data_IF_202333653985
#
_entry.id   IF_202333653985
#
_cell.length_a   1.000
_cell.length_b   1.000
_cell.length_c   1.000
_cell.angle_alpha   90.00
_cell.angle_beta   90.00
_cell.angle_gamma   90.00
#
_symmetry.space_group_name_H-M   'P 1'
#
loop_
_entity.id
_entity.type
_entity.pdbx_description
1 polymer ?
#
# COMPACT_ATOMS: atom_id res chain seq x y z
N UNK A 1 9.17 -14.67 8.81
CA UNK A 1 7.92 -13.96 9.48
C UNK A 1 7.75 -12.51 8.31
N UNK A 2 7.17 -12.37 7.33
CA UNK A 2 7.63 -10.86 6.81
C UNK A 2 6.71 -10.04 7.48
N UNK A 3 7.39 -9.28 7.13
CA UNK A 3 7.24 -7.52 7.81
C UNK A 3 5.95 -7.20 6.90
N UNK A 4 5.17 -5.83 7.25
CA UNK A 4 4.43 -5.10 6.35
C UNK A 4 4.60 -3.37 6.64
N UNK A 5 4.84 -2.88 5.44
CA UNK A 5 4.53 -1.44 5.62
C UNK A 5 2.99 -0.70 5.00
N UNK A 6 2.61 0.22 5.77
CA UNK A 6 1.71 1.21 5.38
C UNK A 6 1.93 2.43 4.94
N UNK A 7 1.70 2.86 3.96
CA UNK A 7 2.10 4.05 3.39
C UNK A 7 1.02 5.09 3.63
N UNK A 8 1.53 6.18 4.81
CA UNK A 8 0.60 7.10 5.13
C UNK A 8 0.98 8.79 5.17
N UNK A 9 2.00 8.88 4.41
CA UNK A 9 2.92 10.25 4.60
C UNK A 9 2.28 11.16 4.05
N UNK A 10 1.40 10.90 2.58
CA UNK A 10 0.97 11.71 1.97
C UNK A 10 -0.24 12.55 2.51
N UNK A 11 -0.37 14.02 2.11
CA UNK A 11 -0.79 15.19 2.16
C UNK A 11 -2.45 15.16 2.06
N UNK A 12 -2.72 14.26 1.29
CA UNK A 12 -4.16 14.53 0.87
C UNK A 12 -4.77 15.41 0.06
N UNK A 13 -4.07 16.30 -0.46
CA UNK A 13 -4.71 17.55 -0.94
C UNK A 13 -6.01 17.47 -1.84
N UNK A 14 -6.21 16.19 -2.28
CA UNK A 14 -7.25 16.50 -3.41
C UNK A 14 -8.54 15.86 -2.09
N UNK A 15 -8.37 15.45 -0.97
CA UNK A 15 -9.41 15.88 -0.25
C UNK A 15 -9.66 16.38 0.91
N UNK A 16 -8.89 17.97 0.53
CA UNK A 16 -9.75 19.23 1.19
C UNK A 16 -10.79 19.48 0.63
N UNK A 17 -11.83 19.97 1.76
CA UNK A 17 -11.07 20.67 3.19
C UNK A 17 -10.91 19.89 4.07
N UNK A 18 -11.39 18.08 4.06
CA UNK A 18 -11.27 16.87 4.92
C UNK A 18 -10.21 16.57 5.50
N UNK A 19 -8.89 16.85 4.56
CA UNK A 19 -7.52 16.54 4.97
C UNK A 19 -6.50 18.02 5.39
N UNK A 20 -7.27 19.04 6.11
CA UNK A 20 -6.69 20.44 6.81
C UNK A 20 -7.06 19.79 8.05
N UNK A 21 -7.66 19.48 8.61
CA UNK A 21 -8.10 18.56 9.90
C UNK A 21 -7.62 17.55 10.40
N UNK A 22 -7.69 16.21 9.23
CA UNK A 22 -7.59 15.18 10.02
C UNK A 22 -6.94 14.35 8.47
N UNK A 23 -5.80 13.81 9.00
CA UNK A 23 -5.05 13.06 7.74
C UNK A 23 -5.73 12.36 7.38
N UNK A 24 -5.48 11.92 6.33
CA UNK A 24 -6.42 11.05 5.11
C UNK A 24 -6.47 9.95 5.45
N UNK A 25 -5.73 8.73 5.84
CA UNK A 25 -5.38 7.56 6.77
C UNK A 25 -6.38 7.36 7.94
N UNK A 26 -6.60 8.90 8.52
CA UNK A 26 -7.74 9.22 9.42
C UNK A 26 -9.29 8.86 9.06
N UNK A 27 -9.89 9.57 7.79
CA UNK A 27 -11.05 9.72 7.45
C UNK A 27 -11.62 8.58 7.61
N UNK A 28 -12.56 8.44 7.93
CA UNK A 28 -13.57 7.45 8.12
C UNK A 28 -14.77 6.59 7.08
N UNK A 29 -14.69 5.33 6.77
CA UNK A 29 -16.07 4.90 6.08
C UNK A 29 -15.68 3.02 6.42
N UNK A 30 -17.01 3.33 6.16
CA UNK A 30 -17.80 1.96 7.31
C UNK A 30 -17.60 1.78 8.66
N UNK A 31 -17.89 3.37 9.21
CA UNK A 31 -17.90 3.30 10.70
C UNK A 31 -16.18 3.68 10.83
N UNK A 32 -15.21 3.35 10.16
CA UNK A 32 -13.91 3.29 10.97
C UNK A 32 -12.73 3.53 10.12
N UNK A 33 -11.83 3.94 10.67
CA UNK A 33 -10.67 4.79 9.72
C UNK A 33 -10.40 4.28 8.32
N UNK A 34 -9.78 4.40 7.35
CA UNK A 34 -9.41 4.03 6.20
C UNK A 34 -7.91 3.23 6.50
N UNK A 35 -6.87 3.43 7.05
CA UNK A 35 -6.01 2.57 7.90
C UNK A 35 -6.28 1.30 8.51
N UNK A 36 -7.16 1.71 9.59
CA UNK A 36 -7.64 0.94 10.26
C UNK A 36 -7.79 -0.56 9.70
N UNK A 37 -8.85 -0.61 8.23
CA UNK A 37 -9.08 -1.41 7.33
C UNK A 37 -7.71 -2.29 7.12
N UNK A 38 -7.10 -1.60 6.63
CA UNK A 38 -5.72 -2.09 6.42
C UNK A 38 -5.00 -2.70 7.59
N UNK A 39 -4.91 -2.54 8.74
CA UNK A 39 -4.46 -3.16 9.58
C UNK A 39 -5.22 -4.31 10.14
N UNK A 40 -6.48 -4.50 10.49
CA UNK A 40 -7.14 -5.34 10.59
C UNK A 40 -6.99 -6.70 9.59
N UNK A 41 -6.76 -6.28 7.85
CA UNK A 41 -6.36 -6.92 7.24
C UNK A 41 -4.59 -7.64 7.07
N UNK A 42 -4.22 -6.59 7.35
CA UNK A 42 -2.48 -7.24 7.71
C UNK A 42 -2.74 -8.32 8.73
N UNK A 43 -3.14 -7.87 9.98
CA UNK A 43 -3.35 -8.32 11.32
C UNK A 43 -4.14 -10.14 10.93
N UNK A 44 -5.71 -10.00 10.51
CA UNK A 44 -5.69 -11.54 9.76
C UNK A 44 -4.93 -12.31 8.88
N UNK A 45 -4.35 -11.88 7.99
CA UNK A 45 -3.21 -11.79 7.11
C UNK A 45 -1.94 -12.86 7.85
N UNK A 46 -1.56 -12.33 9.02
CA UNK A 46 -0.86 -13.12 10.29
C UNK A 46 0.45 -11.82 10.31
N UNK A 47 0.62 -10.95 9.65
CA UNK A 47 1.16 -10.01 9.71
C UNK A 47 1.01 -9.07 10.96
N UNK A 48 2.12 -9.08 11.89
CA UNK A 48 2.20 -8.39 13.46
C UNK A 48 2.90 -7.39 13.35
N UNK A 49 3.96 -7.80 12.51
CA UNK A 49 4.95 -6.11 12.80
C UNK A 49 4.59 -4.99 11.49
N UNK A 50 4.49 -4.02 11.93
CA UNK A 50 3.76 -3.07 10.46
C UNK A 50 4.94 -1.99 11.04
N UNK A 51 5.69 -1.42 9.98
CA UNK A 51 5.79 -0.26 10.05
C UNK A 51 4.99 0.93 9.44
N UNK A 52 4.70 2.04 10.12
CA UNK A 52 3.95 3.13 9.40
C UNK A 52 4.81 3.89 8.68
N UNK A 53 4.65 4.95 7.64
CA UNK A 53 5.59 6.21 7.84
C UNK A 53 3.98 7.18 7.67
N UNK A 54 4.65 8.50 8.05
CA UNK A 54 3.86 9.45 8.50
C UNK A 54 4.74 10.73 8.23
N UNK A 55 3.98 12.23 7.63
CA UNK A 55 4.65 13.38 7.86
C UNK A 55 3.31 14.34 7.95
N UNK A 56 2.59 15.23 7.27
CA UNK A 56 1.67 15.83 7.78
C UNK A 56 0.36 15.39 8.45
N UNK A 57 -0.02 16.17 9.47
CA UNK A 57 -0.61 15.66 10.57
C UNK A 57 -0.32 14.30 11.76
N UNK A 58 0.79 13.86 11.26
CA UNK A 58 1.81 12.99 11.68
C UNK A 58 1.32 12.06 13.08
N UNK A 59 1.12 13.69 14.18
CA UNK A 59 1.29 12.97 15.67
C UNK A 59 -0.42 12.34 15.64
N UNK A 60 -1.42 13.04 14.99
CA UNK A 60 -2.63 12.24 15.03
C UNK A 60 -2.65 10.97 15.02
N UNK A 61 -2.17 10.51 14.21
CA UNK A 61 -1.71 9.72 13.47
C UNK A 61 -1.04 8.54 14.33
N UNK A 62 -0.03 8.83 15.06
CA UNK A 62 0.67 8.31 16.12
C UNK A 62 -0.62 8.46 18.12
N UNK A 63 -0.88 9.59 17.77
CA UNK A 63 -1.78 9.06 19.50
C UNK A 63 -2.99 8.41 18.82
N UNK A 64 -3.43 8.10 17.53
CA UNK A 64 -4.87 7.49 17.34
C UNK A 64 -4.34 6.05 17.56
N UNK A 65 -3.11 5.70 16.67
CA UNK A 65 -2.61 4.15 16.26
C UNK A 65 -1.82 3.84 17.55
N UNK A 66 -1.06 4.65 18.48
CA UNK A 66 -0.60 3.98 18.98
C UNK A 66 0.91 3.40 19.12
N UNK A 67 1.15 2.14 19.58
CA UNK A 67 1.98 1.32 18.80
C UNK A 67 1.02 -0.23 18.50
N UNK A 68 0.08 -0.09 18.20
CA UNK A 68 -1.01 -0.91 17.68
C UNK A 68 -1.69 -1.95 18.47
N UNK A 69 -1.09 -2.26 19.53
CA UNK A 69 -1.80 -3.63 20.80
C UNK A 69 -2.96 -3.81 20.40
N UNK A 70 -3.65 -2.52 20.57
CA UNK A 70 -5.14 -2.69 20.75
C UNK A 70 -6.12 -3.24 19.16
N UNK A 71 -5.04 -3.59 18.19
CA UNK A 71 -5.08 -4.43 17.03
C UNK A 71 -4.89 -5.59 16.91
N UNK A 72 -3.85 -6.25 17.68
CA UNK A 72 -3.22 -7.69 17.91
C UNK A 72 -1.85 -7.52 16.95
N UNK A 73 -1.30 -6.10 16.99
CA UNK A 73 -0.29 -5.70 15.92
C UNK A 73 0.81 -4.86 16.93
N UNK A 74 1.91 -4.84 16.38
CA UNK A 74 3.10 -3.76 16.62
C UNK A 74 3.55 -3.02 15.97
N UNK A 75 3.22 -1.75 16.10
CA UNK A 75 3.58 -0.33 15.22
C UNK A 75 4.59 0.22 15.26
N UNK A 76 5.60 0.32 14.09
CA UNK A 76 7.04 1.24 13.97
C UNK A 76 6.56 2.49 13.07
N UNK A 77 6.87 3.57 13.53
CA UNK A 77 6.99 4.86 13.15
C UNK A 77 8.20 5.28 12.27
N UNK A 78 7.47 5.32 10.58
CA UNK A 78 9.03 6.29 10.25
C UNK A 78 8.25 7.81 9.87
N UNK A 79 8.52 8.77 10.95
CA UNK A 79 8.30 9.68 10.63
C UNK A 79 9.29 10.68 9.76
N UNK A 80 8.40 11.51 8.67
CA UNK A 80 9.11 12.52 7.58
C UNK A 80 8.87 13.39 7.91
N UNK A 81 9.58 14.59 8.28
CA UNK A 81 9.75 15.98 8.41
C UNK A 81 9.22 16.35 6.92
N UNK A 82 9.08 16.17 5.85
CA UNK A 82 8.35 16.40 4.55
C UNK A 82 7.91 14.52 3.54
N UNK A 83 7.36 14.79 3.07
CA UNK A 83 6.74 13.87 2.11
C UNK A 83 8.00 13.76 1.87
N UNK A 84 8.22 12.43 1.21
CA UNK A 84 10.14 11.57 0.73
C UNK A 84 9.17 10.91 -0.90
N UNK A 85 7.86 10.99 -0.91
CA UNK A 85 7.93 10.30 -1.94
C UNK A 85 7.49 8.74 -1.70
N UNK A 86 7.50 8.30 -2.81
CA UNK A 86 7.10 6.43 -2.51
C UNK A 86 8.42 5.55 -2.08
N UNK A 87 9.43 5.79 -2.81
CA UNK A 87 10.58 5.47 -2.70
C UNK A 87 11.83 5.83 -2.12
N UNK A 88 11.59 6.90 -1.56
CA UNK A 88 12.17 7.67 -0.21
C UNK A 88 11.76 7.48 0.90
N UNK A 89 10.46 7.17 0.83
CA UNK A 89 9.84 7.13 2.20
C UNK A 89 10.12 5.47 2.68
N UNK A 90 10.21 4.25 1.76
CA UNK A 90 10.45 2.83 2.05
C UNK A 90 12.02 3.10 2.33
N UNK A 91 12.88 3.93 1.27
CA UNK A 91 13.96 3.43 1.84
C UNK A 91 14.55 4.71 3.31
N UNK A 92 13.96 5.34 3.44
CA UNK A 92 13.82 5.62 5.00
C UNK A 92 13.80 5.11 6.30
N UNK A 93 12.02 3.83 5.53
CA UNK A 93 11.94 3.32 6.74
C UNK A 93 12.31 2.21 6.82
N UNK A 94 14.02 1.54 5.95
CA UNK A 94 14.51 0.71 5.84
C UNK A 94 14.70 -0.22 7.20
N UNK A 95 15.67 0.81 7.96
CA UNK A 95 15.59 0.30 9.16
C UNK A 95 14.96 -0.31 9.93
N UNK A 96 13.79 -0.44 9.90
CA UNK A 96 12.51 -0.73 10.96
C UNK A 96 12.18 -1.93 10.57
N UNK A 97 12.30 -1.97 8.72
CA UNK A 97 11.70 -3.29 7.69
C UNK A 97 12.50 -4.51 8.37
N UNK A 98 12.15 -5.53 8.51
CA UNK A 98 13.10 -6.95 7.90
C UNK A 98 13.59 -7.25 6.58
N UNK A 99 15.03 -7.71 6.77
CA UNK A 99 15.57 -7.62 5.46
C UNK A 99 14.91 -8.45 4.65
N UNK A 100 14.87 -8.35 3.10
CA UNK A 100 13.94 -9.58 1.96
C UNK A 100 12.49 -9.14 1.88
N UNK A 101 11.72 -9.84 1.26
CA UNK A 101 10.35 -9.24 0.84
C UNK A 101 9.63 -8.63 1.86
N UNK A 102 8.89 -7.16 2.03
CA UNK A 102 8.13 -6.59 2.61
C UNK A 102 6.62 -6.48 1.89
N UNK A 103 5.63 -6.35 2.31
CA UNK A 103 4.63 -6.45 1.79
C UNK A 103 4.14 -4.70 2.11
N UNK A 104 4.23 -3.73 1.00
CA UNK A 104 3.91 -2.57 1.15
C UNK A 104 2.18 -1.90 0.78
N UNK A 105 1.50 -1.55 1.67
CA UNK A 105 0.35 -0.91 1.22
C UNK A 105 0.04 0.17 1.21
N UNK A 106 -0.63 0.83 0.29
CA UNK A 106 -1.00 2.62 1.08
C UNK A 106 -2.40 2.16 1.89
N UNK A 107 -2.24 3.42 2.73
CA UNK A 107 -3.22 3.80 4.14
C UNK A 107 -4.39 4.05 3.42
N UNK A 108 -4.70 4.15 2.37
CA UNK A 108 -6.00 5.12 1.72
C UNK A 108 -6.65 4.82 0.58
N UNK A 109 -6.80 2.86 0.31
CA UNK A 109 -7.41 1.73 -0.40
C UNK A 109 -8.51 1.40 0.89
N UNK A 110 -9.11 0.76 0.24
CA UNK A 110 -10.12 -0.64 1.02
C UNK A 110 -10.47 -1.48 -0.62
N UNK A 111 -10.29 -2.32 -0.09
CA UNK A 111 -9.86 -3.99 -0.30
C UNK A 111 -10.87 -5.21 0.17
N UNK A 112 -10.94 -6.39 -0.59
CA UNK A 112 -11.99 -7.37 -0.12
C UNK A 112 -9.76 -8.13 -0.37
N UNK A 113 -9.28 -8.12 -0.69
CA UNK A 113 -8.13 -8.98 -1.28
C UNK A 113 -7.42 -9.60 -0.22
N UNK A 114 -7.12 -10.97 -0.23
CA UNK A 114 -6.28 -11.42 1.14
C UNK A 114 -4.63 -11.01 1.41
N UNK A 115 -4.30 -10.13 2.08
CA UNK A 115 -2.48 -10.25 1.71
C UNK A 115 -2.18 -11.84 2.35
N UNK A 116 -2.70 -12.81 2.97
CA UNK A 116 -2.67 -14.08 3.23
C UNK A 116 -1.58 -14.83 1.83
N UNK A 117 -2.85 -14.92 0.64
CA UNK A 117 -2.27 -15.17 -0.62
C UNK A 117 -0.76 -14.60 -1.51
N UNK A 118 0.10 -13.68 -0.89
CA UNK A 118 0.72 -13.41 -1.01
C UNK A 118 2.56 -13.72 -0.43
N UNK A 119 1.62 -14.63 1.06
CA UNK A 119 2.95 -15.17 1.53
C UNK A 119 3.94 -16.24 0.80
N UNK A 120 3.16 -17.27 0.05
CA UNK A 120 4.14 -18.02 -0.38
C UNK A 120 4.71 -17.52 -1.58
N UNK A 121 4.38 -16.12 -1.90
CA UNK A 121 5.09 -15.48 -2.81
C UNK A 121 6.53 -15.10 -2.39
N UNK A 122 6.20 -14.54 -1.61
CA UNK A 122 7.02 -13.65 -0.08
C UNK A 122 8.12 -14.38 -0.17
N UNK A 123 7.99 -16.13 0.27
CA UNK A 123 8.29 -17.04 0.73
C UNK A 123 9.73 -17.41 -0.80
N UNK A 124 8.79 -17.34 -2.08
CA UNK A 124 10.19 -17.79 -2.94
C UNK A 124 10.78 -16.79 -3.30
N UNK A 125 9.93 -15.51 -2.89
CA UNK A 125 11.41 -14.36 -2.99
C UNK A 125 12.42 -14.56 -2.28
N UNK A 126 12.52 -15.18 -0.89
CA UNK A 126 12.95 -15.32 0.02
C UNK A 126 14.07 -16.37 -0.22
N UNK A 127 13.44 -17.77 -0.98
CA UNK A 127 14.72 -18.83 -1.37
C UNK A 127 15.17 -18.92 -2.35
N UNK A 128 14.80 -18.15 -3.86
CA UNK A 128 15.36 -18.32 -4.85
C UNK A 128 15.51 -16.70 -5.62
N UNK A 129 17.07 -16.79 -5.89
CA UNK A 129 17.14 -15.55 -6.28
C UNK A 129 16.92 -14.99 -7.73
N UNK A 130 16.05 -16.21 -8.65
CA UNK A 130 15.94 -15.63 -9.81
C UNK A 130 14.09 -15.41 -9.79
N UNK A 131 13.49 -15.35 -8.53
CA UNK A 131 12.35 -15.25 -8.26
C UNK A 131 12.14 -13.31 -8.39
N UNK A 132 11.21 -12.83 -9.29
CA UNK A 132 11.11 -11.69 -9.47
C UNK A 132 10.95 -10.83 -7.89
N UNK A 133 12.08 -9.66 -7.78
CA UNK A 133 11.79 -9.03 -6.44
C UNK A 133 10.91 -8.13 -6.33
N UNK A 134 10.00 -7.57 -7.15
CA UNK A 134 8.90 -6.83 -6.77
C UNK A 134 7.33 -7.92 -7.14
N UNK A 135 6.71 -7.77 -6.99
CA UNK A 135 5.40 -8.33 -7.23
C UNK A 135 4.20 -7.66 -6.31
N UNK A 136 3.29 -6.56 -8.12
CA UNK A 136 2.32 -6.04 -7.51
C UNK A 136 1.11 -6.55 -7.79
N UNK A 137 -0.28 -6.10 -7.53
CA UNK A 137 -1.19 -6.60 -7.57
C UNK A 137 -1.75 -5.42 -8.57
N UNK A 138 -2.81 -6.42 -9.55
CA UNK A 138 -3.05 -4.95 -10.72
C UNK A 138 -4.59 -5.28 -10.27
N UNK A 139 -4.91 -4.33 -10.61
CA UNK A 139 -6.71 -4.21 -10.36
C UNK A 139 -7.48 -4.14 -12.02
N UNK A 140 -8.64 -4.05 -12.30
CA UNK A 140 -9.15 -3.26 -13.67
C UNK A 140 -9.27 -1.86 -13.15
N UNK A 141 -9.40 -1.04 -14.37
CA UNK A 141 -9.12 0.39 -14.52
C UNK A 141 -10.36 0.66 -13.95
N UNK A 142 -10.27 1.43 -12.98
CA UNK A 142 -11.53 2.36 -12.52
C UNK A 142 -11.63 3.40 -13.76
N UNK A 143 -12.91 4.31 -13.98
CA UNK A 143 -13.03 5.14 -14.67
C UNK A 143 -12.53 6.56 -14.79
N UNK A 144 -11.75 6.90 -13.82
CA UNK A 144 -10.94 8.01 -13.72
C UNK A 144 -9.40 7.56 -13.65
N UNK A 145 -9.04 6.50 -14.10
CA UNK A 145 -7.71 6.06 -14.71
C UNK A 145 -7.71 4.84 -15.88
N UNK A 146 -8.19 5.72 -16.82
CA UNK A 146 -8.79 4.40 -17.66
C UNK A 146 -7.46 3.66 -18.59
N UNK A 147 -6.46 4.63 -18.78
CA UNK A 147 -5.62 3.80 -19.91
C UNK A 147 -4.65 3.06 -18.64
N UNK A 148 -4.99 2.95 -17.45
CA UNK A 148 -4.25 2.07 -16.51
C UNK A 148 -2.35 2.56 -16.32
N UNK A 149 -1.73 1.14 -15.62
CA UNK A 149 -0.11 1.92 -15.33
C UNK A 149 0.72 0.86 -16.27
N UNK A 150 0.32 -0.77 -16.01
CA UNK A 150 1.08 -1.76 -16.63
C UNK A 150 0.63 -2.70 -17.20
N UNK A 151 1.02 -3.33 -18.33
CA UNK A 151 0.80 -4.85 -19.02
C UNK A 151 0.82 -5.82 -18.02
N UNK A 152 0.41 -6.84 -17.57
CA UNK A 152 0.52 -8.25 -17.27
C UNK A 152 0.57 -9.09 -18.74
N UNK A 153 1.45 -9.52 -18.64
CA UNK A 153 1.49 -10.71 -19.63
C UNK A 153 2.73 -11.76 -18.75
N UNK A 154 2.10 -13.26 -18.90
CA UNK A 154 2.83 -14.59 -18.34
C UNK A 154 3.48 -14.16 -16.78
N UNK A 155 3.03 -13.38 -16.15
CA UNK A 155 3.09 -13.09 -14.81
C UNK A 155 3.91 -12.59 -14.85
N UNK A 156 4.87 -11.46 -15.57
CA UNK A 156 5.58 -10.22 -15.59
C UNK A 156 4.60 -8.82 -15.44
N UNK A 157 5.25 -7.66 -15.45
CA UNK A 157 5.04 -6.67 -15.95
C UNK A 157 5.61 -5.85 -16.73
N UNK A 158 4.86 -4.85 -17.47
CA UNK A 158 5.44 -4.26 -18.47
C UNK A 158 5.07 -3.03 -19.00
N UNK A 159 5.93 -2.13 -19.05
CA UNK A 159 5.45 -0.70 -19.50
C UNK A 159 4.43 -0.75 -20.30
N UNK A 160 4.68 -1.46 -22.05
CA UNK A 160 3.75 -1.08 -23.34
C UNK A 160 3.78 -2.89 -23.64
N UNK A 161 2.77 -2.59 -24.89
CA UNK A 161 2.97 -4.25 -25.21
C UNK A 161 1.32 -4.71 -25.21
N UNK A 162 0.55 -4.08 -24.86
CA UNK A 162 -1.06 -4.80 -24.50
C UNK A 162 -1.59 -3.92 -23.85
N UNK A 163 -3.12 -4.31 -23.46
CA UNK A 163 -4.17 -3.96 -21.96
C UNK A 163 -3.19 -3.59 -20.74
N UNK A 164 -3.44 -2.03 -20.25
CA UNK A 164 -2.82 -2.11 -18.93
C UNK A 164 -3.53 -2.32 -18.02
N UNK A 165 -3.27 -2.35 -16.98
CA UNK A 165 -4.48 -2.40 -15.05
C UNK A 165 -3.61 -1.82 -14.87
N UNK A 166 -4.79 -1.02 -13.36
CA UNK A 166 -4.41 0.00 -12.36
C UNK A 166 -3.17 -1.23 -11.56
N UNK A 167 -2.39 -0.23 -10.55
CA UNK A 167 -1.81 -0.75 -9.46
C UNK A 167 -2.75 -0.51 -8.54
N UNK A 168 -3.26 -1.69 -7.85
CA UNK A 168 -3.78 -1.73 -6.62
C UNK A 168 -3.74 -1.17 -5.08
N UNK A 169 -2.18 -0.74 -5.29
CA UNK A 169 -1.60 0.05 -3.68
C UNK A 169 -0.97 -1.02 -3.00
N UNK A 170 -1.02 -2.56 -3.61
CA UNK A 170 -0.56 -3.92 -2.83
C UNK A 170 0.67 -4.06 -3.67
N UNK A 171 1.66 -4.54 -2.75
CA UNK A 171 2.75 -4.89 -3.50
C UNK A 171 4.13 -5.37 -2.69
N UNK A 172 4.15 -6.69 -2.76
CA UNK A 172 5.69 -7.07 -2.25
C UNK A 172 6.71 -7.14 -2.76
N UNK A 173 7.75 -6.05 -1.98
CA UNK A 173 8.90 -4.98 -2.26
C UNK A 173 10.15 -6.35 -1.82
N UNK A 174 11.28 -6.52 -1.98
CA UNK A 174 12.22 -6.62 -1.44
C UNK A 174 13.09 -5.57 -1.30
N UNK A 175 13.17 -5.37 -0.06
CA UNK A 175 14.33 -4.32 0.60
C UNK A 175 15.67 -3.81 -0.12
N UNK A 176 16.11 -5.39 -0.13
CA UNK A 176 17.64 -4.91 -0.81
C UNK A 176 17.63 -3.98 -2.48
N UNK A 177 16.55 -3.72 -3.08
CA UNK A 177 16.07 -2.73 -3.91
C UNK A 177 16.83 -1.44 -3.79
N UNK A 178 15.96 -1.48 -2.04
CA UNK A 178 16.31 0.09 -1.47
C UNK A 178 17.08 0.86 -1.04
N UNK A 179 18.31 -0.42 -0.71
CA UNK A 179 19.65 -0.31 0.22
C UNK A 179 20.27 1.13 0.01
N UNK A 180 20.37 1.34 -1.22
CA UNK A 180 21.12 1.86 -1.76
C UNK A 180 21.01 3.68 -2.14
N UNK A 181 19.32 3.65 -1.93
CA UNK A 181 18.74 4.70 -1.88
C UNK A 181 19.09 5.69 -1.14
N UNK A 182 19.27 6.83 -1.17
CA UNK A 182 19.67 8.00 -0.03
C UNK A 182 18.40 8.01 0.79
N UNK A 183 18.00 8.30 2.01
CA UNK A 183 17.30 7.97 3.05
C UNK A 183 17.10 10.09 3.14
N UNK A 184 15.58 10.18 3.53
CA UNK A 184 15.21 11.43 3.69
C UNK A 184 15.21 12.12 2.80
N UNK A 185 15.38 11.88 1.16
CA UNK A 185 15.13 12.49 0.27
C UNK A 185 13.60 12.27 -0.58
N UNK A 186 13.22 12.90 -1.46
CA UNK A 186 11.82 12.75 -2.18
C UNK A 186 12.52 11.29 -2.80
N UNK A 187 11.99 10.40 -3.97
CA UNK A 187 12.26 9.60 -4.48
C UNK A 187 10.84 8.77 -4.92
N UNK A 188 10.57 9.07 -6.43
CA UNK A 188 9.30 8.59 -7.20
C UNK A 188 9.67 7.13 -7.57
N UNK A 189 8.47 6.01 -6.93
CA UNK A 189 9.37 4.83 -7.43
C UNK A 189 8.92 4.18 -8.53
N UNK A 190 8.08 5.08 -9.49
CA UNK A 190 7.39 4.58 -10.59
C UNK A 190 8.95 4.75 -11.44
N UNK A 191 9.88 5.27 -11.66
CA UNK A 191 11.19 5.71 -12.55
C UNK A 191 11.66 4.10 -11.77
N UNK A 192 11.70 3.77 -10.92
CA UNK A 192 12.59 2.81 -10.48
C UNK A 192 11.93 0.89 -10.85
N UNK A 193 10.57 1.20 -10.99
CA UNK A 193 9.72 0.09 -10.84
C UNK A 193 9.91 -0.37 -12.99
N UNK A 194 9.83 0.90 -14.05
CA UNK A 194 10.19 0.76 -14.99
C UNK A 194 11.32 0.16 -15.58
N UNK A 195 12.59 0.47 -14.44
CA UNK A 195 14.03 0.12 -14.69
C UNK A 195 13.79 -1.27 -14.31
N UNK A 196 13.14 -1.34 -13.56
CA UNK A 196 13.04 -3.20 -12.65
C UNK A 196 12.42 -3.79 -13.30
N UNK A 197 11.19 -3.30 -14.38
CA UNK A 197 10.64 -3.97 -15.55
C UNK A 197 11.38 -4.77 -16.77
N UNK A 198 12.21 -3.85 -17.41
CA UNK A 198 13.24 -3.66 -18.14
C UNK A 198 14.21 -5.14 -18.13
N UNK A 199 14.33 -5.63 -16.93
CA UNK A 199 15.32 -6.48 -15.86
C UNK A 199 14.30 -8.11 -15.64
N UNK A 200 13.30 -7.77 -16.08
CA UNK A 200 12.15 -8.75 -15.43
C UNK A 200 11.91 -9.09 -13.88
N UNK A 201 12.23 -7.93 -13.01
CA UNK A 201 12.22 -8.01 -11.82
C UNK A 201 11.01 -7.91 -11.55
N UNK A 202 10.34 -7.59 -12.20
CA UNK A 202 8.60 -7.26 -11.50
C UNK A 202 7.43 -7.73 -11.97
N UNK A 203 6.98 -8.84 -10.98
CA UNK A 203 6.05 -10.02 -11.52
C UNK A 203 4.70 -9.17 -11.12
N UNK A 204 3.33 -9.51 -11.26
CA UNK A 204 2.46 -9.31 -10.96
C UNK A 204 1.14 -10.17 -11.16
N UNK A 205 -0.05 -9.83 -10.14
CA UNK A 205 -1.15 -10.88 -10.36
C UNK A 205 -2.63 -10.06 -10.26
N UNK A 206 -3.26 -10.24 -11.08
CA UNK A 206 -4.64 -9.65 -10.87
C UNK A 206 -5.43 -10.08 -10.33
N UNK A 207 -6.46 -8.93 -9.69
CA UNK A 207 -7.26 -9.06 -8.41
C UNK A 207 -8.72 -8.51 -9.14
N UNK A 208 -9.42 -9.14 -9.14
CA UNK A 208 -11.03 -8.82 -10.13
C UNK A 208 -11.97 -8.38 -8.81
N UNK A 209 -11.54 -8.74 -7.45
CA UNK A 209 -12.40 -8.55 -5.80
C UNK A 209 -12.78 -6.56 -6.00
N UNK A 210 -13.40 -6.64 -5.09
CA UNK A 210 -13.75 -5.31 -4.41
C UNK A 210 -12.62 -4.43 -4.38
N UNK A 211 -12.36 -3.72 -4.99
CA UNK A 211 -10.81 -2.14 -4.45
C UNK A 211 -11.60 -1.17 -4.91
N UNK A 212 -10.79 0.12 -4.05
CA UNK A 212 -11.39 1.50 -4.04
C UNK A 212 -10.01 2.09 -3.48
N UNK A 213 -9.44 3.17 -4.11
CA UNK A 213 -8.55 4.44 -3.94
C UNK A 213 -9.55 5.30 -3.58
N UNK A 214 -9.28 5.84 -2.18
CA UNK A 214 -9.97 6.81 -1.94
C UNK A 214 -9.07 8.35 -1.85
N UNK A 215 -9.19 8.85 -3.15
CA UNK A 215 -8.61 10.07 -3.30
C UNK A 215 -9.24 11.29 -3.28
N UNK A 216 -10.58 11.06 -3.25
CA UNK A 216 -11.50 12.49 -2.54
C UNK A 216 -12.50 12.61 -1.94
N UNK A 217 -13.01 13.85 -1.94
CA UNK A 217 -14.64 13.24 -0.92
C UNK A 217 -15.95 12.82 -1.62
N UNK A 218 -15.76 12.74 -3.02
CA UNK A 218 -16.29 11.83 -3.64
C UNK A 218 -16.45 10.52 -3.44
N UNK A 219 -15.43 9.97 -3.39
CA UNK A 219 -14.78 8.72 -3.33
C UNK A 219 -15.17 8.01 -1.97
N UNK A 220 -14.99 8.99 -0.72
CA UNK A 220 -15.06 8.67 0.58
C UNK A 220 -16.46 8.25 0.90
N UNK A 221 -17.19 9.13 0.57
CA UNK A 221 -18.97 9.45 0.62
C UNK A 221 -19.44 7.97 -0.27
N UNK A 222 -18.71 7.43 -1.52
CA UNK A 222 -19.58 6.98 -2.30
C UNK A 222 -18.99 5.19 -1.88
N UNK A 223 -17.62 5.00 -0.87
CA UNK A 223 -17.41 3.64 -0.22
C UNK A 223 -18.19 3.89 0.83
N UNK A 224 -18.43 4.80 1.57
CA UNK A 224 -18.90 4.91 2.78
C UNK A 224 -20.32 4.31 2.57
N UNK A 225 -21.08 5.03 1.57
CA UNK A 225 -22.65 4.33 1.09
C UNK A 225 -22.34 2.65 0.84
N UNK A 226 -21.27 2.21 -0.13
CA UNK A 226 -21.66 0.78 -0.21
C UNK A 226 -21.36 -0.06 0.84
N UNK A 227 -20.42 0.25 1.95
CA UNK A 227 -20.31 -0.37 3.29
C UNK A 227 -21.29 -0.30 3.97
N UNK A 228 -21.89 0.63 4.18
CA UNK A 228 -23.05 0.72 4.94
C UNK A 228 -24.79 -0.25 4.43
N UNK A 229 -24.57 0.23 3.13
CA UNK A 229 -25.62 -1.02 2.49
C UNK A 229 -25.59 -2.41 2.73
N UNK A 230 -24.30 -3.24 2.53
CA UNK A 230 -23.43 -4.03 2.81
C UNK A 230 -23.38 -4.37 4.24
N UNK A 231 -23.22 -3.75 4.90
CA UNK A 231 -23.78 -4.25 6.48
C UNK A 231 -25.73 -4.14 7.02
N UNK A 232 -25.89 -3.63 6.55
CA UNK A 232 -27.69 -3.97 6.43
C UNK A 232 -28.07 -4.74 6.34
N UNK A 233 -27.90 -5.30 5.05
CA UNK A 233 -28.10 -6.77 3.79
C UNK A 233 -27.43 -8.02 5.26
N UNK A 234 -26.81 -7.85 6.05
CA UNK A 234 -26.35 -8.63 6.43
C UNK A 234 -26.55 -8.79 8.00
N UNK A 235 -27.42 -8.27 8.75
CA UNK A 235 -27.97 -7.88 9.48
C UNK A 235 -29.31 -8.49 9.91
#
# INVERSE_FOLDING_TARGET
MFGAMILAAGRGERMRPLSDQTPKPLLRVGGKPLIVWQIEALERAGFRDIVINASHHAAQLTEFLDDGDRWGVRIQWSIEATPLETAGGIATASPLLPGGPVLIVSGDIWTTFDYATLIPRADAMSRDPATPRVHLVMVPNPPYHPDGDFVLHDGLLHIEGGTKLVYGNIGLHDTALFRDLPRGVPIRLLPLWCDWMTQDLVSGERFDGAWANVGTPSDLASLDAQLSESAATRA
#
